data_IF_806305922841
#
_entry.id   IF_806305922841
#
_cell.length_a   1.000
_cell.length_b   1.000
_cell.length_c   1.000
_cell.angle_alpha   90.00
_cell.angle_beta   90.00
_cell.angle_gamma   90.00
#
_symmetry.space_group_name_H-M   'P 1'
#
loop_
_entity.id
_entity.type
_entity.pdbx_description
1 polymer ?
#
# COMPACT_ATOMS: atom_id res chain seq x y z
N UNK A 1 -12.64 -8.10 20.11
CA UNK A 1 -13.04 -6.95 18.96
C UNK A 1 -13.00 -7.17 17.42
N UNK A 2 -14.01 -6.18 16.70
CA UNK A 2 -14.37 -6.92 15.39
C UNK A 2 -13.21 -5.67 14.53
N UNK A 3 -12.38 -6.16 13.28
CA UNK A 3 -11.87 -5.30 12.45
C UNK A 3 -13.08 -5.04 11.06
N UNK A 4 -13.09 -4.19 10.40
CA UNK A 4 -14.13 -3.73 10.23
C UNK A 4 -13.42 -2.19 8.95
N UNK A 5 -12.67 -2.89 8.51
CA UNK A 5 -11.99 -2.35 7.20
C UNK A 5 -10.15 -1.82 7.62
N UNK A 6 -9.53 -2.41 6.44
CA UNK A 6 -7.99 -2.34 6.33
C UNK A 6 -7.57 -1.04 5.01
N UNK A 7 -7.13 -0.62 5.19
CA UNK A 7 -6.61 -0.01 4.09
C UNK A 7 -4.97 0.61 4.48
N UNK A 8 -4.51 0.64 3.33
CA UNK A 8 -3.05 0.98 2.87
C UNK A 8 -2.60 1.54 1.38
N UNK A 9 -1.79 2.32 1.51
CA UNK A 9 -1.10 2.72 0.06
C UNK A 9 0.13 1.93 0.30
N UNK A 10 0.30 1.28 -1.44
CA UNK A 10 1.49 1.00 -1.76
C UNK A 10 2.74 1.89 -2.48
N UNK A 11 3.70 1.98 -1.99
CA UNK A 11 4.47 3.08 -2.38
C UNK A 11 6.15 2.32 -3.12
N UNK A 12 6.40 2.63 -3.99
CA UNK A 12 7.59 2.60 -4.53
C UNK A 12 8.77 3.82 -4.58
N UNK A 13 9.52 3.89 -3.48
CA UNK A 13 10.44 4.63 -3.27
C UNK A 13 9.88 5.97 -2.70
N UNK A 14 9.36 7.04 -3.61
CA UNK A 14 8.66 8.44 -3.11
C UNK A 14 7.13 7.78 -3.96
N UNK A 15 7.14 6.91 -4.28
CA UNK A 15 5.79 7.25 -5.69
C UNK A 15 4.76 5.78 -4.89
N UNK A 16 3.74 6.86 -4.88
CA UNK A 16 2.54 5.73 -4.28
C UNK A 16 1.91 5.05 -5.63
N UNK A 17 1.73 3.86 -6.12
CA UNK A 17 1.09 2.96 -7.08
C UNK A 17 0.47 2.43 -6.62
N UNK A 18 -0.21 2.20 -5.60
CA UNK A 18 -1.72 2.13 -5.72
C UNK A 18 -2.18 2.01 -3.63
N UNK A 19 -3.52 2.11 -4.54
CA UNK A 19 -4.31 2.48 -2.74
C UNK A 19 -5.12 1.29 -2.89
N UNK A 20 -4.61 0.41 -1.45
CA UNK A 20 -5.29 -0.87 -1.20
C UNK A 20 -6.55 -0.89 -0.12
N UNK A 21 -7.67 -1.57 -0.47
CA UNK A 21 -8.59 -1.53 0.76
C UNK A 21 -9.44 -3.02 0.82
N UNK A 22 -9.67 -3.78 1.83
CA UNK A 22 -10.08 -4.78 2.27
C UNK A 22 -10.90 -4.07 3.15
N UNK A 23 -12.38 -4.43 2.60
CA UNK A 23 -13.57 -4.56 3.43
C UNK A 23 -14.20 -5.91 4.45
N UNK A 24 -13.23 -6.59 4.53
CA UNK A 24 -13.45 -7.61 5.15
C UNK A 24 -14.03 -7.04 6.48
N UNK A 25 -14.94 -7.96 7.55
CA UNK A 25 -15.15 -7.77 8.77
C UNK A 25 -14.72 -8.72 9.37
N UNK A 26 -14.14 -8.87 10.51
CA UNK A 26 -13.51 -9.91 11.06
C UNK A 26 -13.31 -9.32 12.83
N UNK A 27 -13.94 -11.10 13.08
CA UNK A 27 -14.23 -11.10 14.89
C UNK A 27 -12.57 -11.56 15.42
N UNK A 28 -12.36 -10.63 16.39
CA UNK A 28 -11.32 -11.31 17.11
C UNK A 28 -11.21 -11.43 18.55
N UNK A 29 -11.29 -12.41 19.06
CA UNK A 29 -11.97 -13.10 19.99
C UNK A 29 -10.58 -12.32 21.59
N UNK A 30 -11.12 -12.61 22.25
CA UNK A 30 -10.19 -11.86 23.60
C UNK A 30 -9.12 -12.62 23.62
N UNK A 31 -7.84 -12.51 23.43
CA UNK A 31 -6.94 -12.42 24.32
C UNK A 31 -6.45 -13.69 23.04
N UNK A 32 -6.72 -13.43 21.52
CA UNK A 32 -6.27 -14.49 20.70
C UNK A 32 -6.16 -13.25 19.58
N UNK A 33 -4.91 -13.72 18.34
CA UNK A 33 -4.61 -13.18 17.58
C UNK A 33 -5.36 -13.50 15.67
N UNK A 34 -5.85 -12.91 14.82
CA UNK A 34 -6.04 -13.28 13.89
C UNK A 34 -5.07 -12.80 12.87
N UNK A 35 -5.36 -13.40 11.15
CA UNK A 35 -4.52 -13.26 9.89
C UNK A 35 -4.75 -12.87 9.10
N UNK A 36 -4.78 -11.70 8.74
CA UNK A 36 -5.75 -11.41 7.01
C UNK A 36 -4.23 -10.93 6.40
N UNK A 37 -4.94 -11.28 5.20
CA UNK A 37 -4.23 -11.01 4.00
C UNK A 37 -5.14 -10.71 2.89
N UNK A 38 -4.07 -9.39 2.48
CA UNK A 38 -5.04 -8.50 1.74
C UNK A 38 -4.10 -8.63 0.34
N UNK A 39 -4.46 -9.15 -0.88
CA UNK A 39 -4.05 -9.24 -2.14
C UNK A 39 -3.69 -8.25 -2.70
N UNK A 40 -2.93 -7.55 -3.16
CA UNK A 40 -3.17 -6.15 -4.25
C UNK A 40 -2.33 -6.72 -5.67
N UNK A 41 -2.99 -6.12 -6.69
CA UNK A 41 -2.59 -6.51 -7.68
C UNK A 41 -2.71 -5.20 -8.63
N UNK A 42 -1.54 -5.37 -9.61
CA UNK A 42 -1.24 -4.13 -10.72
C UNK A 42 -0.15 -3.95 -11.76
N UNK A 43 -0.74 -3.67 -12.51
CA UNK A 43 0.21 -3.96 -13.91
C UNK A 43 1.29 -2.28 -13.97
N UNK A 44 2.44 -2.96 -14.79
CA UNK A 44 2.61 -1.37 -15.40
C UNK A 44 1.92 -0.29 -16.24
N UNK A 45 0.87 -0.63 -16.95
CA UNK A 45 0.18 0.46 -17.26
C UNK A 45 -0.41 1.11 -16.22
N UNK A 46 -1.12 0.52 -15.17
CA UNK A 46 -1.50 1.22 -14.03
C UNK A 46 -0.67 2.14 -13.12
N UNK A 47 0.78 1.34 -12.89
CA UNK A 47 1.65 1.81 -12.46
C UNK A 47 2.39 3.44 -13.05
N UNK A 48 2.80 2.91 -14.62
CA UNK A 48 2.99 4.19 -15.12
C UNK A 48 1.77 5.26 -15.42
N UNK A 49 0.46 5.07 -15.14
CA UNK A 49 -0.83 6.36 -14.98
C UNK A 49 -0.36 6.94 -13.64
N UNK A 50 -0.13 6.24 -12.39
CA UNK A 50 0.12 7.10 -11.42
C UNK A 50 1.28 7.95 -11.01
N UNK A 51 2.64 6.81 -12.29
CA UNK A 51 3.88 8.12 -12.41
C UNK A 51 3.41 9.47 -13.27
N UNK A 52 2.54 9.06 -14.04
CA UNK A 52 2.41 10.56 -14.98
C UNK A 52 1.28 11.10 -14.88
N UNK A 53 0.58 11.42 -13.56
CA UNK A 53 -0.28 12.35 -13.04
C UNK A 53 -0.06 12.89 -11.73
N UNK A 54 0.13 11.58 -10.66
CA UNK A 54 0.23 11.98 -9.38
C UNK A 54 1.79 12.36 -9.17
N UNK A 55 2.67 11.44 -9.91
CA UNK A 55 3.76 11.28 -9.82
C UNK A 55 4.83 12.67 -10.95
N UNK A 56 3.96 13.59 -11.52
CA UNK A 56 5.10 13.81 -12.33
C UNK A 56 5.50 14.83 -11.84
N UNK A 57 5.41 15.52 -11.36
CA UNK A 57 6.24 16.75 -10.55
C UNK A 57 7.07 16.11 -9.53
N UNK A 58 6.82 15.21 -9.11
CA UNK A 58 8.05 14.65 -8.58
C UNK A 58 8.86 14.07 -9.50
N UNK A 59 8.50 13.63 -10.52
CA UNK A 59 9.12 13.14 -11.74
C UNK A 59 10.08 13.73 -12.50
N UNK A 60 9.36 15.42 -12.38
CA UNK A 60 10.14 16.38 -13.03
C UNK A 60 11.56 16.98 -12.18
N UNK A 61 11.06 17.24 -10.65
CA UNK A 61 11.94 17.83 -9.71
C UNK A 61 13.25 16.60 -9.26
N UNK A 62 13.01 15.17 -9.52
CA UNK A 62 14.06 14.10 -9.73
C UNK A 62 14.73 13.95 -11.06
N UNK A 63 14.47 14.70 -11.82
CA UNK A 63 14.78 14.29 -13.31
C UNK A 63 15.35 12.94 -14.02
N UNK A 64 13.57 12.56 -13.41
CA UNK A 64 13.62 11.22 -13.84
C UNK A 64 12.51 10.69 -14.57
N UNK A 65 12.84 9.69 -15.92
CA UNK A 65 11.82 9.20 -16.97
C UNK A 65 11.05 8.38 -16.17
N UNK A 66 9.72 8.47 -16.57
CA UNK A 66 8.79 7.69 -15.69
C UNK A 66 8.65 6.19 -16.27
N UNK A 67 9.57 6.11 -17.55
CA UNK A 67 9.82 4.88 -18.30
C UNK A 67 11.11 3.75 -17.44
N UNK A 68 12.04 4.59 -17.05
CA UNK A 68 13.18 4.25 -16.24
C UNK A 68 12.46 3.85 -15.20
N UNK A 69 11.78 4.63 -14.55
CA UNK A 69 11.72 4.36 -12.87
C UNK A 69 10.35 3.27 -13.54
N UNK A 70 9.77 3.04 -14.69
CA UNK A 70 8.57 1.61 -14.32
C UNK A 70 9.95 0.31 -15.26
N UNK A 71 10.75 0.82 -15.63
CA UNK A 71 11.57 -0.26 -16.05
C UNK A 71 12.58 -0.84 -15.08
N UNK A 72 12.78 -0.13 -14.10
CA UNK A 72 13.85 -0.46 -13.02
C UNK A 72 13.04 -1.01 -12.30
N UNK A 73 11.62 -1.03 -11.55
CA UNK A 73 10.89 -1.59 -10.92
C UNK A 73 10.70 -2.65 -11.57
N UNK A 74 9.36 -3.23 -12.61
CA UNK A 74 9.35 -3.79 -13.06
C UNK A 74 10.60 -5.40 -13.72
N UNK A 75 11.63 -4.95 -13.68
CA UNK A 75 12.81 -6.04 -13.71
C UNK A 75 13.34 -5.79 -12.56
N UNK A 76 13.04 -5.17 -11.27
CA UNK A 76 13.46 -5.53 -10.11
C UNK A 76 13.02 -5.98 -8.51
N UNK A 77 11.30 -5.84 -9.04
CA UNK A 77 10.47 -6.76 -9.05
C UNK A 77 10.54 -8.33 -8.35
N UNK A 78 11.05 -8.90 -9.27
CA UNK A 78 11.16 -10.53 -8.39
C UNK A 78 12.17 -10.63 -7.51
N UNK A 79 13.26 -9.91 -7.57
CA UNK A 79 14.13 -9.98 -7.07
C UNK A 79 14.16 -9.54 -5.53
N UNK A 80 12.98 -8.98 -5.23
CA UNK A 80 12.67 -7.18 -3.95
C UNK A 80 14.14 -6.53 -4.23
N UNK A 81 15.08 -5.75 -5.09
CA UNK A 81 15.89 -5.15 -5.19
C UNK A 81 15.51 -3.32 -5.07
N UNK A 82 14.33 -3.45 -4.75
CA UNK A 82 14.20 -2.04 -4.07
C UNK A 82 13.14 -2.42 -2.74
N UNK A 83 12.93 -1.07 -2.03
CA UNK A 83 12.21 -0.93 -0.70
C UNK A 83 10.65 -0.69 -1.37
N UNK A 84 9.78 -1.33 -1.07
CA UNK A 84 8.16 -1.32 -1.11
C UNK A 84 7.93 -0.76 0.49
N UNK A 85 6.88 0.44 0.34
CA UNK A 85 6.92 1.10 1.17
C UNK A 85 5.53 0.84 1.32
N UNK A 86 5.00 0.67 2.87
CA UNK A 86 3.12 0.53 2.86
C UNK A 86 2.96 1.54 3.50
N UNK A 87 2.47 2.98 3.35
CA UNK A 87 2.24 4.34 4.12
C UNK A 87 0.58 4.20 4.19
N UNK A 88 0.20 5.34 5.16
CA UNK A 88 -1.54 5.56 4.89
C UNK A 88 -2.02 4.56 5.93
N UNK A 89 -1.44 3.58 6.16
CA UNK A 89 -2.45 2.48 7.15
C UNK A 89 -2.64 2.52 8.17
N UNK A 90 -4.29 2.36 7.66
CA UNK A 90 -5.14 2.02 8.77
C UNK A 90 -6.00 1.20 8.95
N UNK A 91 -6.11 0.45 10.32
CA UNK A 91 -6.73 -1.08 10.41
C UNK A 91 -8.25 0.19 11.66
N UNK A 92 -9.46 -0.14 11.29
CA UNK A 92 -10.51 0.22 12.12
C UNK A 92 -11.06 -0.77 12.38
N UNK A 93 -11.33 -0.39 13.67
CA UNK A 93 -11.90 -1.53 14.93
C UNK A 93 -13.32 -1.24 15.23
N UNK A 94 -13.84 -2.10 15.47
CA UNK A 94 -15.39 -1.81 16.08
C UNK A 94 -15.49 -2.90 17.21
N UNK A 95 -16.33 -1.70 18.99
CA UNK A 95 -16.45 -3.00 19.81
C UNK A 95 -17.29 -1.49 20.15
N UNK A 96 -18.70 -2.58 21.18
CA UNK A 96 -19.80 -1.85 21.08
C UNK A 96 -20.25 0.23 21.46
N UNK A 97 -20.34 -0.20 19.75
CA UNK A 97 -20.35 1.59 19.38
C UNK A 97 -19.43 2.01 19.01
N UNK A 98 -18.02 1.84 19.76
CA UNK A 98 -16.93 2.86 19.67
C UNK A 98 -15.80 1.72 18.26
N UNK A 99 -15.86 3.42 17.51
CA UNK A 99 -15.16 3.20 16.59
C UNK A 99 -13.27 3.58 16.95
N UNK A 100 -12.47 2.99 16.56
CA UNK A 100 -10.84 3.24 16.65
C UNK A 100 -10.20 3.19 15.30
N UNK A 101 -9.74 3.82 15.23
CA UNK A 101 -9.00 3.58 13.81
C UNK A 101 -7.31 3.40 14.62
N UNK A 102 -6.15 2.18 13.92
CA UNK A 102 -4.95 1.99 14.41
C UNK A 102 -4.24 2.76 13.29
N UNK A 103 -3.26 3.51 13.61
CA UNK A 103 -2.18 3.60 12.10
C UNK A 103 -1.30 2.65 12.17
N UNK A 104 -0.52 2.58 10.90
CA UNK A 104 0.21 1.73 10.49
C UNK A 104 1.34 2.10 9.24
N UNK A 105 2.54 2.05 9.34
CA UNK A 105 3.25 2.39 8.11
C UNK A 105 4.64 0.52 8.25
N UNK A 106 4.90 0.35 7.44
CA UNK A 106 6.02 -0.43 7.08
C UNK A 106 7.12 -0.91 6.00
N UNK A 107 7.87 -1.34 5.39
CA UNK A 107 8.88 -1.17 4.27
C UNK A 107 9.22 -2.85 4.52
N UNK A 108 9.58 -2.96 3.08
CA UNK A 108 10.04 -3.91 2.77
C UNK A 108 10.95 -4.48 1.50
N UNK A 109 12.28 -4.76 1.28
CA UNK A 109 12.77 -5.42 2.25
C UNK A 109 13.48 -4.01 2.72
#
# INVERSE_FOLDING_TARGET
>A
VMLDGFKFSVNFEDFEVNTVFSAEAMWIPAGKTNQLRVPAIFDTRQTLLTLLLPGAMKLHEQKMSPWAALEKWWTGAPNFSFPVGVKEGAAIFNAGGITKVVPFNATFP
#
